data_IF_438854470735
#
_entry.id   IF_438854470735
#
_cell.length_a   1.000
_cell.length_b   1.000
_cell.length_c   1.000
_cell.angle_alpha   90.00
_cell.angle_beta   90.00
_cell.angle_gamma   90.00
#
_symmetry.space_group_name_H-M   'P 1'
#
loop_
_entity.id
_entity.type
_entity.pdbx_description
1 polymer ?
#
# COMPACT_ATOMS: atom_id res chain seq x y z
N UNK A 1 14.08 -11.99 29.60
CA UNK A 1 14.32 -12.97 30.32
C UNK A 1 12.78 -13.61 29.03
N UNK A 2 11.54 -13.00 28.67
CA UNK A 2 10.25 -13.32 28.31
C UNK A 2 10.40 -13.36 26.25
N UNK A 3 11.39 -12.08 26.07
CA UNK A 3 11.16 -12.28 24.58
C UNK A 3 12.34 -12.78 23.82
N UNK A 4 13.20 -13.11 24.75
CA UNK A 4 14.59 -14.48 24.43
C UNK A 4 13.99 -15.51 24.67
N UNK A 5 12.67 -15.69 25.58
CA UNK A 5 12.38 -17.00 25.51
C UNK A 5 11.23 -17.67 24.27
N UNK A 6 11.04 -16.59 24.22
CA UNK A 6 9.65 -16.34 23.33
C UNK A 6 10.62 -16.41 21.35
N UNK A 7 11.98 -16.00 21.46
CA UNK A 7 12.44 -15.53 20.14
C UNK A 7 14.03 -17.22 19.37
N UNK A 8 14.47 -17.63 21.24
CA UNK A 8 15.10 -18.80 20.98
C UNK A 8 14.63 -20.30 21.70
N UNK A 9 13.39 -19.90 21.55
CA UNK A 9 12.92 -21.39 22.59
C UNK A 9 11.60 -21.43 22.14
N UNK A 10 11.17 -21.58 21.31
CA UNK A 10 9.64 -21.69 20.51
C UNK A 10 9.29 -22.90 20.68
N UNK A 11 8.39 -23.17 21.53
CA UNK A 11 7.72 -24.62 21.92
C UNK A 11 7.68 -25.72 21.28
N UNK A 12 6.93 -24.67 19.74
CA UNK A 12 6.66 -26.08 18.37
C UNK A 12 5.49 -26.51 18.78
N UNK A 13 4.72 -26.32 19.74
CA UNK A 13 3.04 -26.77 19.94
C UNK A 13 2.54 -27.53 18.89
N UNK A 14 2.46 -28.99 18.60
CA UNK A 14 0.90 -29.10 17.21
C UNK A 14 -0.01 -28.71 17.66
N UNK A 15 -0.75 -29.02 18.62
CA UNK A 15 -2.01 -28.26 18.98
C UNK A 15 -2.50 -27.15 18.51
N UNK A 16 -1.65 -25.90 19.10
CA UNK A 16 -1.39 -24.34 18.43
C UNK A 16 -0.95 -24.84 17.24
N UNK A 17 0.16 -25.25 16.74
CA UNK A 17 0.20 -25.15 14.88
C UNK A 17 -1.11 -25.32 14.61
N UNK A 18 -1.65 -26.72 14.53
CA UNK A 18 -2.99 -26.50 13.60
C UNK A 18 -4.13 -25.69 14.20
N UNK A 19 -4.35 -25.58 15.05
CA UNK A 19 -5.49 -24.19 15.81
C UNK A 19 -5.77 -22.98 15.06
N UNK A 20 -3.69 -22.26 14.51
CA UNK A 20 -3.51 -21.34 13.87
C UNK A 20 -3.74 -21.44 12.32
N UNK A 21 -3.27 -22.57 12.11
CA UNK A 21 -3.33 -23.34 10.73
C UNK A 21 -5.16 -22.92 10.28
N UNK A 22 -6.16 -23.43 11.11
CA UNK A 22 -7.65 -23.43 10.65
C UNK A 22 -7.95 -22.00 10.69
N UNK A 23 -7.81 -21.09 12.09
CA UNK A 23 -7.60 -20.07 12.15
C UNK A 23 -7.26 -18.78 10.67
N UNK A 24 -6.09 -19.39 10.31
CA UNK A 24 -5.35 -18.35 9.25
C UNK A 24 -6.43 -18.73 7.84
N UNK A 25 -7.09 -20.50 7.65
CA UNK A 25 -7.55 -20.48 6.27
C UNK A 25 -9.21 -19.79 6.92
N UNK A 26 -9.90 -20.11 8.00
CA UNK A 26 -10.64 -19.40 7.90
C UNK A 26 -11.29 -17.93 7.39
N UNK A 27 -9.84 -17.25 8.12
CA UNK A 27 -9.43 -15.09 7.68
C UNK A 27 -9.47 -15.42 6.29
N UNK A 28 -8.49 -16.20 5.33
CA UNK A 28 -8.66 -16.37 4.02
C UNK A 28 -9.66 -16.63 3.50
N UNK A 29 -10.74 -17.54 3.92
CA UNK A 29 -12.57 -17.51 3.28
C UNK A 29 -12.97 -16.34 3.72
N UNK A 30 -13.07 -16.07 4.51
CA UNK A 30 -13.64 -14.37 5.13
C UNK A 30 -13.11 -13.43 4.36
N UNK A 31 -11.99 -13.36 3.86
CA UNK A 31 -11.39 -12.21 3.27
C UNK A 31 -11.95 -12.23 1.48
N UNK A 32 -12.00 -13.09 1.04
CA UNK A 32 -12.21 -14.25 -0.24
C UNK A 32 -14.22 -13.47 -0.33
N UNK A 33 -14.60 -13.44 0.97
CA UNK A 33 -16.22 -12.70 0.97
C UNK A 33 -16.38 -11.56 0.59
N UNK A 34 -15.16 -10.61 0.89
CA UNK A 34 -15.32 -9.21 0.72
C UNK A 34 -14.93 -8.79 -0.16
N UNK A 35 -15.75 -7.99 -1.19
CA UNK A 35 -15.56 -6.91 -2.51
C UNK A 35 -14.49 -6.29 -2.15
N UNK A 36 -14.13 -5.60 -1.07
CA UNK A 36 -13.10 -4.55 -1.33
C UNK A 36 -11.63 -5.57 -0.64
N UNK A 37 -11.63 -6.82 -0.69
CA UNK A 37 -10.48 -7.77 -0.11
C UNK A 37 -10.32 -8.48 -1.66
N UNK A 38 -11.68 -8.44 -2.49
CA UNK A 38 -11.40 -9.25 -3.66
C UNK A 38 -10.75 -7.78 -4.28
N UNK A 39 -11.23 -6.39 -4.13
CA UNK A 39 -10.30 -5.73 -4.96
C UNK A 39 -9.25 -5.30 -4.61
N UNK A 40 -8.51 -5.35 -3.67
CA UNK A 40 -7.09 -5.32 -3.28
C UNK A 40 -6.40 -6.81 -3.91
N UNK A 41 -6.77 -7.76 -3.88
CA UNK A 41 -6.17 -8.91 -4.21
C UNK A 41 -6.05 -8.64 -5.58
N UNK A 42 -6.90 -8.72 -6.31
CA UNK A 42 -7.14 -8.38 -7.67
C UNK A 42 -6.14 -7.28 -8.30
N UNK A 43 -6.22 -6.49 -7.67
CA UNK A 43 -5.39 -5.53 -8.15
C UNK A 43 -3.78 -5.53 -8.36
N UNK A 44 -3.51 -6.17 -6.86
CA UNK A 44 -2.65 -6.31 -6.70
C UNK A 44 -1.69 -7.46 -7.96
N UNK A 45 -2.62 -8.54 -8.11
CA UNK A 45 -2.20 -9.53 -9.25
C UNK A 45 -2.12 -9.23 -10.51
N UNK A 46 -3.11 -7.85 -11.12
CA UNK A 46 -2.92 -7.34 -12.09
C UNK A 46 -1.47 -6.77 -12.36
N UNK A 47 -1.41 -5.90 -11.21
CA UNK A 47 -0.17 -4.83 -11.34
C UNK A 47 0.93 -5.84 -11.67
N UNK A 48 1.71 -6.65 -10.74
CA UNK A 48 2.41 -7.58 -10.71
C UNK A 48 2.77 -8.76 -11.44
N UNK A 49 1.47 -9.06 -12.31
CA UNK A 49 1.66 -10.60 -12.84
C UNK A 49 2.10 -11.68 -12.12
N UNK A 50 3.03 -12.47 -12.87
CA UNK A 50 3.54 -13.67 -11.97
C UNK A 50 4.66 -13.09 -11.08
N UNK A 51 5.16 -11.75 -11.09
CA UNK A 51 6.03 -11.62 -9.83
C UNK A 51 5.87 -12.42 -8.15
N UNK A 52 7.00 -12.21 -7.67
CA UNK A 52 6.58 -12.79 -6.01
C UNK A 52 5.86 -11.77 -5.38
N UNK A 53 5.54 -10.31 -5.59
CA UNK A 53 4.58 -9.27 -4.87
C UNK A 53 3.52 -9.52 -5.57
N UNK A 54 2.82 -10.18 -6.23
CA UNK A 54 1.91 -10.63 -6.33
C UNK A 54 0.75 -11.51 -5.63
N UNK A 55 1.76 -11.67 -4.75
CA UNK A 55 1.25 -12.81 -4.03
C UNK A 55 0.71 -12.85 -2.39
N UNK A 56 -0.61 -13.24 -1.59
CA UNK A 56 -1.01 -13.31 -1.06
C UNK A 56 0.13 -12.88 0.28
N UNK A 57 0.77 -12.57 1.57
CA UNK A 57 1.37 -12.79 2.65
C UNK A 57 1.02 -13.99 3.44
N UNK A 58 -0.54 -13.76 3.09
CA UNK A 58 -1.63 -14.65 3.86
C UNK A 58 -1.15 -16.41 3.39
N UNK A 59 -0.86 -16.29 2.23
CA UNK A 59 -0.85 -17.80 1.17
C UNK A 59 -2.30 -17.96 0.90
N UNK A 60 -2.55 -18.62 0.61
CA UNK A 60 -3.94 -19.46 0.15
C UNK A 60 -3.99 -20.36 0.76
N UNK A 61 -5.63 -21.00 0.57
CA UNK A 61 -6.00 -21.75 1.45
C UNK A 61 -5.57 -23.47 0.81
N UNK A 62 -4.83 -23.65 -0.04
CA UNK A 62 -4.23 -24.38 -0.69
C UNK A 62 -2.99 -24.45 0.01
N UNK A 63 -2.05 -23.36 -0.45
CA UNK A 63 -0.36 -23.67 0.52
C UNK A 63 -0.99 -23.35 1.95
N UNK A 64 -1.80 -22.72 2.90
CA UNK A 64 -1.82 -22.76 4.11
C UNK A 64 -2.10 -24.61 4.34
N UNK A 65 -2.71 -25.27 3.84
CA UNK A 65 -3.44 -26.71 4.24
C UNK A 65 -2.00 -27.20 3.88
N UNK A 66 -0.89 -26.69 3.14
CA UNK A 66 0.30 -27.97 2.70
C UNK A 66 1.03 -28.02 3.59
N UNK A 67 1.14 -26.65 4.43
CA UNK A 67 2.42 -26.23 5.15
C UNK A 67 1.96 -27.38 6.40
N UNK A 68 3.01 -27.68 6.96
CA UNK A 68 3.41 -28.88 8.14
C UNK A 68 3.98 -28.17 9.04
N UNK A 69 4.12 -28.65 10.45
CA UNK A 69 5.00 -28.30 11.33
C UNK A 69 6.63 -28.09 10.97
N UNK A 70 6.92 -29.05 10.64
CA UNK A 70 7.90 -29.09 10.45
C UNK A 70 8.46 -28.11 8.88
N UNK A 71 8.37 -27.58 7.92
CA UNK A 71 8.07 -26.33 7.48
C UNK A 71 8.37 -24.97 8.31
N UNK A 72 7.64 -24.84 8.98
CA UNK A 72 7.94 -24.19 10.06
C UNK A 72 9.35 -23.77 10.55
N UNK A 73 9.70 -24.98 11.14
CA UNK A 73 10.89 -25.14 11.98
C UNK A 73 12.00 -24.99 11.06
N UNK A 74 11.81 -25.85 9.23
CA UNK A 74 13.26 -25.55 8.75
C UNK A 74 13.13 -24.03 8.97
N UNK A 75 12.24 -23.28 8.05
CA UNK A 75 12.34 -22.22 8.02
C UNK A 75 13.10 -21.08 9.21
N UNK A 76 12.48 -21.61 10.36
CA UNK A 76 13.33 -20.57 11.40
C UNK A 76 14.43 -20.77 11.49
N UNK A 77 14.58 -22.22 12.02
CA UNK A 77 16.21 -22.88 11.90
C UNK A 77 17.02 -22.22 10.50
N UNK A 78 16.41 -22.09 9.33
CA UNK A 78 17.43 -21.44 8.44
C UNK A 78 17.20 -19.98 7.52
N UNK A 79 16.23 -18.89 8.31
CA UNK A 79 16.12 -18.16 7.98
C UNK A 79 15.92 -17.10 9.27
N UNK A 80 15.99 -17.53 10.24
CA UNK A 80 16.59 -16.70 11.57
C UNK A 80 17.55 -16.67 11.81
N UNK A 81 17.76 -15.46 11.85
CA UNK A 81 19.24 -15.03 11.63
C UNK A 81 19.31 -13.49 12.09
N UNK A 82 20.70 -13.06 12.65
CA UNK A 82 21.06 -12.18 13.36
C UNK A 82 21.29 -10.32 12.43
N UNK A 83 21.90 -11.10 11.39
CA UNK A 83 22.23 -10.48 9.83
C UNK A 83 20.76 -9.55 9.20
N UNK A 84 19.62 -10.15 9.71
CA UNK A 84 19.04 -9.89 9.24
C UNK A 84 17.67 -8.77 10.11
N UNK A 85 18.15 -8.53 11.30
CA UNK A 85 17.36 -8.16 12.81
C UNK A 85 17.52 -6.73 12.48
N UNK A 86 16.67 -5.76 12.65
CA UNK A 86 16.82 -4.27 13.05
C UNK A 86 16.57 -4.09 14.23
N UNK A 87 16.87 -3.16 15.37
CA UNK A 87 15.92 -3.34 16.87
C UNK A 87 16.06 -1.76 17.02
N UNK A 88 14.88 -0.92 16.98
CA UNK A 88 14.28 0.16 17.22
C UNK A 88 13.54 0.33 18.62
N UNK A 89 14.51 1.20 19.49
CA UNK A 89 14.01 1.34 20.93
C UNK A 89 14.01 2.73 21.02
N UNK A 90 12.51 3.18 21.62
CA UNK A 90 12.30 4.30 21.96
C UNK A 90 11.79 4.63 23.34
N UNK A 91 11.95 5.26 24.06
CA UNK A 91 11.60 5.37 25.67
C UNK A 91 12.33 6.30 26.53
N UNK A 92 12.14 6.25 27.81
CA UNK A 92 13.24 7.04 28.84
C UNK A 92 14.31 5.86 29.00
N UNK A 93 15.50 5.71 28.07
CA UNK A 93 16.53 5.07 28.54
C UNK A 93 17.65 5.54 28.16
N UNK A 94 19.22 5.59 28.36
CA UNK A 94 20.07 5.61 27.76
C UNK A 94 20.46 5.17 26.69
N UNK A 95 21.75 4.98 25.82
CA UNK A 95 21.82 4.39 24.59
C UNK A 95 22.73 3.50 25.58
N UNK A 96 23.41 3.63 26.32
CA UNK A 96 24.36 2.63 26.97
C UNK A 96 23.58 2.00 27.86
N UNK A 97 21.97 1.94 28.42
CA UNK A 97 21.11 0.99 29.41
C UNK A 97 20.43 0.16 27.84
N UNK A 98 20.22 0.85 26.36
CA UNK A 98 19.53 -0.15 25.73
C UNK A 98 20.49 -0.95 25.34
N UNK A 99 21.68 -0.38 25.00
CA UNK A 99 22.93 -1.47 24.69
C UNK A 99 22.87 -3.06 25.45
N UNK A 100 23.44 -2.36 26.82
CA UNK A 100 23.21 -3.66 27.55
C UNK A 100 22.22 -4.24 27.35
N UNK A 101 20.82 -3.66 27.55
CA UNK A 101 20.26 -4.22 27.64
C UNK A 101 19.62 -5.86 26.50
N UNK A 102 20.13 -5.37 25.35
CA UNK A 102 20.49 -5.90 23.76
C UNK A 102 21.60 -7.36 23.83
N UNK A 103 22.30 -6.83 24.91
CA UNK A 103 23.78 -7.77 24.72
C UNK A 103 23.42 -9.05 25.22
N UNK A 104 22.39 -9.65 25.80
CA UNK A 104 22.74 -10.85 25.96
C UNK A 104 21.77 -11.34 25.01
N UNK A 105 20.87 -10.84 23.87
CA UNK A 105 19.98 -11.12 23.00
C UNK A 105 20.85 -11.39 21.71
N UNK A 106 21.95 -10.16 22.03
CA UNK A 106 22.95 -10.54 20.68
C UNK A 106 24.29 -11.75 20.71
N UNK A 107 24.60 -11.76 21.73
CA UNK A 107 25.26 -12.75 21.95
C UNK A 107 24.50 -13.85 21.97
N UNK A 108 23.41 -14.60 21.89
CA UNK A 108 22.56 -15.50 21.30
C UNK A 108 21.96 -15.97 20.13
N UNK A 109 22.25 -14.77 19.58
CA UNK A 109 21.82 -14.89 17.73
C UNK A 109 22.55 -14.89 16.92
N UNK A 110 22.55 -15.93 16.27
CA UNK A 110 23.80 -16.44 15.63
C UNK A 110 23.25 -15.72 14.34
N UNK A 111 24.79 -15.15 13.86
CA UNK A 111 24.79 -14.69 12.28
C UNK A 111 24.57 -15.89 11.32
N UNK A 112 23.76 -16.33 10.42
CA UNK A 112 23.43 -17.37 9.38
C UNK A 112 24.32 -17.40 8.08
N UNK A 113 24.54 -16.12 7.74
CA UNK A 113 24.96 -15.19 6.53
C UNK A 113 23.75 -15.41 5.58
N UNK A 114 22.28 -15.02 5.79
CA UNK A 114 21.60 -15.30 5.48
C UNK A 114 21.14 -13.98 4.30
N UNK A 115 20.78 -14.42 3.10
CA UNK A 115 20.91 -13.28 1.99
C UNK A 115 19.17 -12.91 1.44
N UNK A 116 18.75 -12.21 1.55
CA UNK A 116 17.11 -11.85 0.85
C UNK A 116 17.51 -11.77 -0.59
N UNK A 117 17.22 -12.47 -1.40
CA UNK A 117 17.17 -12.94 -2.81
C UNK A 117 16.72 -11.31 -3.53
N UNK A 118 17.31 -11.21 -4.72
CA UNK A 118 17.13 -10.12 -5.07
C UNK A 118 16.23 -10.10 -6.29
N UNK A 119 14.94 -9.54 -6.22
CA UNK A 119 14.48 -10.06 -7.45
C UNK A 119 14.22 -8.82 -8.51
N UNK A 120 13.84 -8.79 -9.19
CA UNK A 120 14.01 -8.12 -10.37
C UNK A 120 12.66 -7.00 -10.47
N UNK A 121 12.98 -5.90 -10.30
CA UNK A 121 11.61 -4.93 -10.79
C UNK A 121 10.17 -5.26 -11.34
N UNK A 122 9.41 -4.97 -10.94
CA UNK A 122 8.21 -5.86 -11.72
C UNK A 122 7.58 -4.79 -12.66
N UNK A 123 7.61 -5.35 -13.83
CA UNK A 123 7.35 -4.44 -15.41
C UNK A 123 5.74 -3.75 -15.20
N UNK A 124 5.77 -2.43 -14.97
CA UNK A 124 4.64 -1.61 -15.03
C UNK A 124 3.49 -1.78 -16.42
N UNK A 125 2.38 -1.69 -16.16
CA UNK A 125 1.40 -1.14 -17.63
C UNK A 125 2.06 -0.30 -18.50
N UNK A 126 1.55 0.04 -19.78
CA UNK A 126 2.05 0.79 -20.62
C UNK A 126 0.79 1.01 -21.07
N UNK A 127 -0.71 1.00 -21.05
CA UNK A 127 -1.66 0.91 -21.61
C UNK A 127 -2.54 0.66 -20.77
N UNK A 128 -3.91 2.04 -20.79
CA UNK A 128 -5.14 1.85 -19.67
C UNK A 128 -5.50 0.45 -19.90
N UNK A 129 -6.35 -0.55 -19.26
CA UNK A 129 -7.16 -1.28 -19.08
C UNK A 129 -8.53 -1.78 -18.19
N UNK A 130 -9.28 -2.25 -18.88
CA UNK A 130 -10.57 -2.19 -18.02
C UNK A 130 -10.45 -3.75 -17.30
N UNK A 131 -10.71 -4.05 -16.20
CA UNK A 131 -11.34 -5.23 -15.74
C UNK A 131 -12.57 -5.38 -14.94
N UNK A 132 -13.03 -6.45 -14.59
CA UNK A 132 -14.24 -6.82 -13.99
C UNK A 132 -14.25 -7.96 -13.62
N UNK A 133 -14.65 -8.37 -12.31
CA UNK A 133 -14.69 -9.34 -11.51
C UNK A 133 -16.51 -9.13 -11.14
N UNK A 134 -17.40 -10.21 -10.67
CA UNK A 134 -18.76 -10.06 -10.94
C UNK A 134 -18.83 -10.86 -9.40
N UNK A 135 -19.46 -10.19 -8.44
CA UNK A 135 -20.16 -10.13 -7.74
C UNK A 135 -21.35 -9.94 -7.95
N UNK A 136 -22.07 -10.82 -7.84
CA UNK A 136 -23.87 -11.19 -8.41
C UNK A 136 -24.63 -10.31 -7.18
N UNK A 137 -25.49 -9.40 -7.29
CA UNK A 137 -26.30 -8.64 -6.89
C UNK A 137 -25.45 -7.93 -5.85
N UNK A 138 -24.26 -6.81 -6.07
CA UNK A 138 -23.94 -6.49 -5.51
C UNK A 138 -24.23 -5.35 -4.83
N UNK A 139 -24.40 -5.02 -3.93
CA UNK A 139 -25.16 -3.04 -3.49
C UNK A 139 -24.20 -1.83 -3.43
N UNK A 140 -23.18 -2.27 -4.04
CA UNK A 140 -21.71 -1.23 -3.84
C UNK A 140 -21.04 -2.02 -5.08
N UNK A 141 -20.21 -1.19 -5.75
CA UNK A 141 -19.29 -1.43 -6.80
C UNK A 141 -17.57 -1.33 -6.34
N UNK A 142 -17.05 -1.85 -6.35
CA UNK A 142 -15.38 -1.37 -5.14
C UNK A 142 -14.81 -0.68 -6.33
N UNK A 143 -14.11 -0.05 -6.33
CA UNK A 143 -13.17 0.79 -7.28
C UNK A 143 -11.52 0.54 -7.26
N UNK A 144 -10.82 0.53 -8.01
CA UNK A 144 -9.53 0.42 -7.81
C UNK A 144 -8.70 0.90 -9.23
N UNK A 145 -8.05 1.63 -9.27
CA UNK A 145 -7.23 2.35 -10.53
C UNK A 145 -6.14 2.75 -10.25
N UNK A 146 -4.95 2.65 -11.07
CA UNK A 146 -4.12 2.71 -10.91
C UNK A 146 -2.81 1.78 -11.42
N UNK A 147 -1.75 2.28 -10.80
CA UNK A 147 -0.16 0.99 -11.67
C UNK A 147 0.74 1.23 -10.81
N UNK A 148 1.96 0.35 -10.96
CA UNK A 148 2.98 0.44 -10.60
C UNK A 148 3.60 1.93 -10.28
N UNK A 149 4.65 2.33 -9.57
CA UNK A 149 5.06 3.43 -9.33
C UNK A 149 6.53 3.10 -8.61
N UNK A 150 7.06 4.40 -8.56
CA UNK A 150 8.14 4.50 -7.62
C UNK A 150 8.32 3.76 -6.30
N UNK A 151 9.17 3.17 -5.81
CA UNK A 151 9.40 2.41 -4.41
C UNK A 151 10.36 4.08 -3.77
N UNK A 152 9.27 4.04 -1.95
CA UNK A 152 9.78 4.50 -1.32
C UNK A 152 11.20 5.53 -1.09
N UNK A 153 12.19 4.39 -1.97
CA UNK A 153 14.00 5.18 -1.73
C UNK A 153 13.52 5.64 -3.02
N UNK A 154 13.09 5.80 -3.75
CA UNK A 154 12.98 6.85 -5.11
C UNK A 154 13.04 8.79 -4.19
N UNK A 155 14.29 9.74 -4.91
CA UNK A 155 13.37 10.70 -4.31
C UNK A 155 12.68 11.97 -4.31
N UNK A 156 11.89 11.24 -5.56
CA UNK A 156 10.51 11.66 -5.69
C UNK A 156 9.30 11.52 -4.90
N UNK A 157 9.71 10.19 -4.45
CA UNK A 157 8.54 9.74 -3.62
C UNK A 157 7.78 10.42 -2.42
N UNK A 158 8.49 11.12 -1.95
CA UNK A 158 7.74 12.03 -0.58
C UNK A 158 7.36 13.56 -1.49
N UNK A 159 7.85 13.80 -2.49
CA UNK A 159 7.31 14.79 -3.44
C UNK A 159 5.95 14.26 -4.10
N UNK A 160 5.79 12.89 -4.40
CA UNK A 160 4.56 12.65 -4.91
C UNK A 160 3.57 12.47 -4.29
N UNK A 161 4.02 12.53 -2.76
CA UNK A 161 2.62 12.44 -2.05
C UNK A 161 2.08 13.36 -1.16
N UNK A 162 2.84 14.40 -1.63
CA UNK A 162 2.85 15.81 -1.20
C UNK A 162 1.64 16.75 -2.53
N UNK A 163 2.07 16.07 -3.63
CA UNK A 163 1.73 16.36 -4.74
C UNK A 163 0.45 15.84 -5.13
N UNK A 164 -0.05 14.47 -4.64
CA UNK A 164 -1.22 13.91 -4.27
C UNK A 164 -2.05 14.55 -3.14
N UNK A 165 -1.76 15.47 -2.88
CA UNK A 165 -2.46 15.66 -1.63
C UNK A 165 -4.23 16.59 -1.92
N UNK A 166 -3.82 16.93 -3.15
CA UNK A 166 -5.22 17.60 -3.13
C UNK A 166 -6.04 16.75 -4.56
N UNK A 167 -5.34 16.01 -5.32
CA UNK A 167 -5.95 15.12 -5.87
C UNK A 167 -6.78 14.25 -5.22
N UNK A 168 -6.06 13.59 -4.46
CA UNK A 168 -7.04 12.33 -3.59
C UNK A 168 -6.15 11.98 -2.58
N UNK A 169 -5.66 12.74 -1.68
CA UNK A 169 -4.45 12.47 -0.66
C UNK A 169 -5.13 12.91 0.67
N UNK A 170 -6.33 13.75 0.79
CA UNK A 170 -6.79 14.29 1.79
C UNK A 170 -8.33 14.22 1.75
N UNK A 171 -8.72 14.93 2.86
CA UNK A 171 -10.41 14.85 2.80
C UNK A 171 -11.03 15.95 1.92
N UNK A 172 -10.29 17.27 2.44
CA UNK A 172 -10.76 18.07 0.79
C UNK A 172 -9.95 17.70 -0.63
N UNK A 173 -9.97 16.88 -0.63
CA UNK A 173 -9.29 16.75 -2.23
C UNK A 173 -9.99 16.72 -3.21
N UNK A 174 -10.06 16.99 -4.31
CA UNK A 174 -10.98 17.06 -5.66
C UNK A 174 -11.79 15.32 -5.70
N UNK A 175 -11.24 14.14 -5.51
CA UNK A 175 -11.49 13.12 -5.69
C UNK A 175 -13.01 13.16 -4.75
N UNK A 176 -12.09 13.59 -3.54
CA UNK A 176 -13.50 13.10 -2.13
C UNK A 176 -14.46 14.10 -1.96
N UNK A 177 -14.25 15.41 -2.79
CA UNK A 177 -15.15 16.25 -2.80
C UNK A 177 -16.40 15.95 -3.78
N UNK A 178 -16.08 15.45 -5.17
CA UNK A 178 -16.79 15.45 -6.28
C UNK A 178 -17.76 14.31 -5.64
N UNK A 179 -16.66 13.01 -5.59
CA UNK A 179 -17.55 11.53 -5.43
C UNK A 179 -18.15 11.09 -4.12
N UNK A 180 -17.96 12.43 -2.78
CA UNK A 180 -18.61 12.01 -1.82
C UNK A 180 -19.80 13.66 -1.56
N UNK A 181 -19.04 14.49 -1.70
CA UNK A 181 -19.82 15.99 -1.42
C UNK A 181 -20.82 16.16 -2.53
N UNK A 182 -20.35 16.12 -3.38
CA UNK A 182 -20.86 17.17 -4.79
C UNK A 182 -22.09 15.96 -4.94
N UNK A 183 -21.86 14.62 -5.51
CA UNK A 183 -22.27 13.35 -5.77
C UNK A 183 -23.21 12.90 -4.93
N UNK A 184 -22.78 12.35 -3.55
CA UNK A 184 -23.18 11.39 -2.81
C UNK A 184 -22.90 10.29 -2.89
N UNK A 185 -22.08 9.32 -3.81
CA UNK A 185 -22.08 8.12 -4.17
C UNK A 185 -21.41 7.38 -3.81
N UNK A 186 -20.78 8.00 -2.50
CA UNK A 186 -20.00 7.01 -1.55
C UNK A 186 -19.54 7.81 -0.23
N UNK A 187 -19.06 6.91 0.47
CA UNK A 187 -18.64 7.47 2.16
C UNK A 187 -16.88 8.04 2.11
N UNK A 188 -16.79 7.79 0.72
CA UNK A 188 -15.29 8.61 0.97
C UNK A 188 -14.69 7.66 -0.41
N UNK A 189 -13.56 8.38 -1.17
CA UNK A 189 -12.95 8.50 -2.44
C UNK A 189 -11.57 8.60 -2.37
N UNK A 190 -10.43 8.42 -2.65
CA UNK A 190 -9.16 8.97 -2.03
C UNK A 190 -8.11 8.02 -3.45
N UNK A 191 -6.87 8.67 -3.49
CA UNK A 191 -5.91 8.41 -4.03
C UNK A 191 -4.77 8.35 -3.58
N UNK A 192 -3.57 7.76 -3.66
CA UNK A 192 -1.87 7.36 -3.14
C UNK A 192 -1.31 6.77 -3.72
N UNK A 193 0.33 7.05 -2.99
CA UNK A 193 1.05 6.70 -3.80
C UNK A 193 1.77 5.95 -2.11
N UNK A 194 2.09 4.49 -2.39
CA UNK A 194 2.49 3.47 -1.30
C UNK A 194 4.16 2.97 -2.09
N UNK A 195 4.86 2.68 -1.36
CA UNK A 195 5.95 2.27 -1.73
C UNK A 195 6.95 1.30 -0.55
N UNK A 196 7.35 0.31 -1.34
CA UNK A 196 8.19 -0.40 -0.21
C UNK A 196 9.22 -0.62 -0.63
N UNK A 197 10.32 -1.21 -0.21
CA UNK A 197 11.94 -0.97 -0.87
C UNK A 197 11.63 -1.83 -2.36
N UNK A 198 11.47 -2.36 -2.67
CA UNK A 198 11.46 -2.85 -3.80
C UNK A 198 10.47 -2.34 -5.25
N UNK A 199 9.58 -1.89 -4.44
CA UNK A 199 8.00 -1.49 -5.60
C UNK A 199 7.17 -0.15 -4.93
N UNK A 200 6.66 0.58 -5.64
CA UNK A 200 5.92 1.25 -5.94
C UNK A 200 4.44 1.06 -6.48
N UNK A 201 3.27 2.04 -5.83
CA UNK A 201 1.86 1.98 -6.79
C UNK A 201 1.20 3.19 -6.27
N UNK A 202 0.55 3.74 -7.06
CA UNK A 202 -0.59 4.73 -7.55
C UNK A 202 -1.62 3.84 -7.44
N UNK A 203 -2.72 4.34 -6.34
CA UNK A 203 -4.23 3.94 -6.72
C UNK A 203 -5.24 5.11 -6.43
N UNK A 204 -5.85 5.21 -6.71
CA UNK A 204 -7.17 5.57 -6.49
C UNK A 204 -8.52 4.42 -6.59
N UNK A 205 -9.33 5.21 -5.18
CA UNK A 205 -10.05 3.81 -4.73
C UNK A 205 -11.21 4.63 -4.42
N UNK A 206 -12.30 3.93 -4.53
CA UNK A 206 -13.74 4.24 -3.64
C UNK A 206 -14.47 2.89 -4.06
N UNK A 207 -15.19 2.73 -2.63
CA UNK A 207 -16.78 2.25 -2.90
C UNK A 207 -17.55 2.96 -2.98
N UNK A 208 -18.47 2.60 -4.10
CA UNK A 208 -19.57 3.62 -4.48
C UNK A 208 -20.87 2.61 -4.43
N UNK A 209 -21.97 3.36 -4.76
CA UNK A 209 -23.31 2.74 -4.88
C UNK A 209 -22.94 1.93 -6.47
N UNK A 210 -23.94 0.95 -6.59
CA UNK A 210 -23.71 0.38 -7.75
C UNK A 210 -24.16 0.60 -9.49
N UNK A 211 -25.82 1.61 -9.00
CA UNK A 211 -26.14 2.27 -10.49
C UNK A 211 -25.06 3.41 -10.40
N UNK A 212 -24.29 3.80 -9.81
CA UNK A 212 -23.26 4.95 -10.13
C UNK A 212 -21.96 4.56 -10.65
N UNK A 213 -21.16 3.41 -10.42
CA UNK A 213 -20.30 2.55 -10.84
C UNK A 213 -19.30 3.41 -12.60
N UNK A 214 -20.78 3.64 -13.25
CA UNK A 214 -19.66 4.34 -14.51
C UNK A 214 -19.85 5.43 -14.42
N UNK A 215 -20.54 6.42 -13.79
CA UNK A 215 -20.24 7.67 -13.55
C UNK A 215 -19.61 7.82 -12.85
N UNK A 216 -18.77 7.15 -11.75
CA UNK A 216 -17.62 7.18 -10.69
C UNK A 216 -16.78 7.13 -11.36
N UNK A 217 -16.84 6.03 -12.03
CA UNK A 217 -15.10 5.80 -12.68
C UNK A 217 -14.87 6.81 -14.19
N UNK A 218 -15.98 7.58 -14.94
CA UNK A 218 -15.47 8.77 -15.89
C UNK A 218 -15.31 9.23 -14.83
N UNK A 219 -15.41 10.21 -13.60
CA UNK A 219 -15.08 11.00 -12.71
C UNK A 219 -13.76 10.94 -12.02
N UNK A 220 -13.20 10.02 -11.85
CA UNK A 220 -11.67 9.60 -11.73
C UNK A 220 -10.57 9.83 -12.88
N UNK A 221 -11.53 8.94 -13.99
CA UNK A 221 -10.14 9.63 -15.10
C UNK A 221 -10.56 11.56 -15.42
N UNK A 222 -11.73 12.05 -15.76
CA UNK A 222 -11.89 12.96 -15.80
C UNK A 222 -10.68 14.14 -15.02
N UNK A 223 -11.12 13.65 -13.68
CA UNK A 223 -10.29 14.69 -12.69
C UNK A 223 -8.68 14.20 -12.75
N UNK A 224 -8.33 12.97 -13.01
CA UNK A 224 -6.99 12.69 -13.20
C UNK A 224 -6.52 13.41 -14.36
N UNK A 225 -7.03 13.66 -15.60
CA UNK A 225 -6.92 13.95 -16.84
C UNK A 225 -7.13 15.59 -16.34
N UNK A 226 -7.95 16.36 -15.89
CA UNK A 226 -8.30 17.87 -15.49
C UNK A 226 -6.70 18.26 -14.67
N UNK A 227 -6.28 17.01 -13.57
CA UNK A 227 -4.99 17.64 -12.83
C UNK A 227 -3.76 17.32 -13.37
N UNK A 228 -3.73 17.10 -14.63
CA UNK A 228 -2.59 17.58 -15.57
C UNK A 228 -2.68 18.93 -16.29
N UNK A 229 -3.30 19.64 -16.02
CA UNK A 229 -2.97 21.45 -15.86
C UNK A 229 -2.44 21.74 -14.57
N UNK A 230 -1.66 22.70 -14.81
CA UNK A 230 -1.13 23.50 -13.66
C UNK A 230 -2.15 23.40 -12.59
N UNK A 231 -1.33 23.32 -11.15
CA UNK A 231 -2.46 24.08 -9.94
C UNK A 231 -2.22 25.36 -9.43
N UNK A 232 -3.44 26.10 -9.13
CA UNK A 232 -3.54 27.12 -8.46
C UNK A 232 -2.42 27.38 -7.72
N UNK A 233 -1.59 28.78 -7.63
CA UNK A 233 -0.82 29.06 -6.36
C UNK A 233 -1.74 28.85 -5.31
N UNK A 234 -2.90 29.62 -4.77
CA UNK A 234 -3.71 28.62 -3.64
C UNK A 234 -3.95 27.63 -3.49
N UNK A 235 -4.19 26.64 -4.14
CA UNK A 235 -4.30 25.43 -3.99
C UNK A 235 -3.36 24.45 -3.52
N UNK A 236 -1.60 25.15 -3.93
CA UNK A 236 -0.87 24.54 -3.90
C UNK A 236 -0.42 25.23 -2.06
N UNK A 237 -0.19 26.54 -2.13
CA UNK A 237 0.03 27.18 -0.51
C UNK A 237 -0.88 26.04 0.33
N UNK A 238 -2.63 25.65 0.20
CA UNK A 238 -3.08 25.33 0.95
C UNK A 238 -2.20 23.67 1.22
N UNK A 239 -2.21 23.34 0.37
CA UNK A 239 -1.46 21.25 0.14
C UNK A 239 0.08 21.65 1.29
N UNK A 240 0.78 22.69 0.73
CA UNK A 240 1.85 22.87 1.90
C UNK A 240 1.84 23.39 3.28
N UNK A 241 0.94 24.42 3.46
CA UNK A 241 0.19 24.54 4.57
C UNK A 241 -0.29 23.43 5.50
N UNK A 242 -0.82 22.43 5.14
CA UNK A 242 -1.16 20.66 5.47
C UNK A 242 -0.15 20.16 6.16
N UNK A 243 0.38 19.99 4.93
CA UNK A 243 1.34 19.21 5.29
C UNK A 243 2.72 19.75 6.42
N UNK A 244 3.17 21.16 6.05
CA UNK A 244 3.82 21.28 6.89
C UNK A 244 3.56 21.32 9.06
N UNK A 245 2.05 21.97 8.70
CA UNK A 245 1.57 21.74 10.03
C UNK A 245 1.44 20.31 10.74
N UNK A 246 1.29 19.21 9.91
CA UNK A 246 0.83 17.67 10.28
C UNK A 246 1.97 16.87 10.58
N UNK A 247 3.00 17.43 10.10
CA UNK A 247 4.71 17.11 11.01
C UNK A 247 5.03 17.47 12.81
N UNK A 248 3.95 18.29 13.22
CA UNK A 248 4.21 18.29 14.77
C UNK A 248 3.85 17.08 15.50
N UNK A 249 2.60 16.61 14.47
CA UNK A 249 2.36 15.49 15.12
C UNK A 249 3.29 13.95 14.92
N UNK A 250 3.92 13.95 14.36
CA UNK A 250 5.02 12.84 14.08
C UNK A 250 5.66 12.86 15.50
N UNK A 251 5.92 13.50 16.17
CA UNK A 251 6.52 13.72 17.31
C UNK A 251 6.09 13.54 19.17
N UNK A 252 4.58 13.43 18.65
CA UNK A 252 3.85 13.46 19.93
C UNK A 252 4.05 12.46 20.87
N UNK A 253 4.45 11.21 20.15
CA UNK A 253 3.99 9.89 20.80
C UNK A 253 5.42 9.10 20.69
N UNK A 254 5.59 7.98 21.59
CA UNK A 254 6.61 7.18 21.77
C UNK A 254 6.31 6.06 20.23
N UNK A 255 4.76 5.72 19.81
CA UNK A 255 4.69 4.83 18.70
C UNK A 255 5.15 6.12 17.18
N UNK A 256 4.99 7.10 17.30
CA UNK A 256 5.41 8.20 16.09
C UNK A 256 6.64 8.09 16.07
N UNK A 257 7.68 8.32 17.14
CA UNK A 257 9.01 8.40 17.04
C UNK A 257 9.71 6.94 16.65
N UNK A 258 9.25 5.38 17.30
CA UNK A 258 9.31 4.17 16.55
C UNK A 258 9.39 4.34 15.39
N UNK A 259 7.92 4.74 14.84
CA UNK A 259 7.58 4.44 13.13
C UNK A 259 8.87 5.10 12.73
N UNK A 260 9.32 6.44 12.94
CA UNK A 260 10.13 7.29 11.92
C UNK A 260 11.43 6.52 12.38
N UNK A 261 12.13 6.12 13.36
CA UNK A 261 13.41 5.46 13.86
C UNK A 261 13.20 4.03 12.34
N UNK A 262 12.05 3.03 12.81
CA UNK A 262 11.67 1.91 11.95
C UNK A 262 12.08 2.83 10.57
N UNK A 263 11.31 3.58 10.00
CA UNK A 263 11.12 3.89 8.81
C UNK A 263 13.24 4.32 8.19
N UNK A 264 13.95 5.05 8.63
CA UNK A 264 14.87 5.00 8.85
C UNK A 264 15.99 4.30 8.72
N UNK A 265 15.64 2.91 9.70
CA UNK A 265 16.64 1.55 9.49
C UNK A 265 15.91 0.86 8.47
N UNK A 266 14.46 0.51 8.32
CA UNK A 266 13.84 -0.08 7.20
C UNK A 266 14.48 0.61 5.32
N UNK A 267 14.49 1.90 5.41
CA UNK A 267 14.70 2.11 4.09
C UNK A 267 16.38 2.83 4.01
N UNK A 268 17.41 3.09 4.97
CA UNK A 268 18.53 3.71 5.01
C UNK A 268 18.18 4.94 4.78
N UNK A 269 17.05 5.48 5.41
CA UNK A 269 17.04 7.15 5.53
C UNK A 269 18.54 8.12 6.43
N UNK A 270 18.50 9.22 5.79
CA UNK A 270 19.48 9.85 6.91
C UNK A 270 18.49 10.10 7.67
N UNK A 271 19.15 10.51 8.74
CA UNK A 271 18.43 10.99 9.99
C UNK A 271 17.95 12.34 10.27
N UNK A 272 18.21 12.81 9.30
CA UNK A 272 17.51 14.44 9.02
C UNK A 272 16.55 14.30 8.03
N UNK A 273 15.84 13.34 7.72
CA UNK A 273 15.27 12.83 6.35
C UNK A 273 13.79 13.97 6.70
N UNK A 274 13.29 14.01 7.69
CA UNK A 274 11.98 14.59 7.72
C UNK A 274 12.47 16.01 7.69
N UNK A 275 13.45 16.86 7.93
CA UNK A 275 14.01 18.21 7.84
C UNK A 275 13.97 18.32 6.64
N UNK A 276 14.44 17.08 5.22
CA UNK A 276 14.64 17.28 3.99
C UNK A 276 13.40 16.67 2.92
N UNK A 277 12.06 16.42 3.64
CA UNK A 277 10.85 16.58 3.47
C UNK A 277 10.44 18.07 3.85
N UNK A 278 10.57 18.49 4.66
CA UNK A 278 10.01 19.87 5.10
C UNK A 278 10.83 20.76 3.53
N UNK A 279 11.74 20.39 3.51
CA UNK A 279 12.08 21.52 2.58
C UNK A 279 11.76 21.25 1.39
N UNK A 280 11.45 19.84 0.78
CA UNK A 280 11.05 19.68 -0.55
C UNK A 280 9.56 20.43 -0.37
N UNK A 281 8.68 20.47 0.44
CA UNK A 281 7.44 21.37 1.04
C UNK A 281 7.19 22.52 0.59
N UNK A 282 8.89 23.00 1.43
CA UNK A 282 8.89 24.53 1.13
C UNK A 282 9.09 24.63 -0.21
N UNK A 283 10.25 24.12 -0.74
CA UNK A 283 10.86 24.07 -2.05
C UNK A 283 9.72 24.21 -3.37
N UNK A 284 8.42 23.67 -3.24
CA UNK A 284 7.99 23.19 -4.57
C UNK A 284 6.94 24.01 -4.65
N UNK A 285 6.91 24.57 -5.84
CA UNK A 285 6.36 25.54 -6.92
C UNK A 285 5.53 24.88 -8.22
N UNK A 286 4.44 25.76 -8.37
CA UNK A 286 3.68 25.07 -9.53
C UNK A 286 4.12 24.51 -10.62
N UNK A 287 5.69 25.03 -10.87
CA UNK A 287 6.10 24.34 -11.94
C UNK A 287 6.70 22.63 -11.77
N UNK A 288 7.44 22.44 -10.77
CA UNK A 288 7.81 21.71 -9.85
C UNK A 288 6.61 20.70 -9.70
N UNK A 289 5.81 21.25 -8.97
CA UNK A 289 4.43 20.29 -8.98
C UNK A 289 3.90 19.46 -9.85
N UNK A 290 3.34 20.53 -11.28
CA UNK A 290 2.98 20.12 -12.54
C UNK A 290 4.06 19.17 -13.22
N UNK A 291 5.30 19.39 -12.70
CA UNK A 291 6.07 17.61 -13.47
C UNK A 291 5.88 16.69 -13.15
N UNK A 292 6.06 16.55 -11.78
CA UNK A 292 5.27 15.83 -10.81
C UNK A 292 3.70 15.06 -11.30
N UNK A 293 3.14 15.69 -11.42
CA UNK A 293 1.77 15.29 -12.01
C UNK A 293 1.95 14.84 -13.62
N UNK A 294 2.56 15.40 -14.31
CA UNK A 294 2.65 14.79 -15.60
C UNK A 294 3.70 13.53 -15.89
N UNK A 295 4.75 13.62 -14.69
CA UNK A 295 5.39 12.34 -14.67
C UNK A 295 4.65 11.37 -14.31
N UNK A 296 4.12 11.24 -12.82
CA UNK A 296 3.43 10.45 -11.91
C UNK A 296 2.04 10.22 -11.89
N UNK A 297 0.87 10.68 -12.68
CA UNK A 297 -0.42 10.94 -13.03
C UNK A 297 -0.90 10.65 -14.76
N UNK A 298 -0.67 9.26 -14.87
CA UNK A 298 -0.60 8.69 -16.21
C UNK A 298 -2.27 7.90 -16.35
N UNK A 299 -3.26 8.36 -16.66
CA UNK A 299 -4.56 7.85 -16.83
C UNK A 299 -4.60 6.97 -18.03
N UNK A 300 -4.07 7.08 -18.68
CA UNK A 300 -4.12 5.98 -19.97
C UNK A 300 -3.07 4.84 -20.07
N UNK A 301 -2.34 5.10 -19.14
CA UNK A 301 -1.09 3.78 -18.37
C UNK A 301 -1.86 2.65 -16.76
N UNK A 302 -2.67 2.97 -16.72
CA UNK A 302 -3.85 2.88 -15.61
C UNK A 302 -4.70 1.50 -15.48
N UNK A 303 -4.31 0.61 -14.53
CA UNK A 303 -5.59 -0.72 -14.50
C UNK A 303 -6.50 0.07 -14.01
N UNK A 304 -7.91 -0.19 -14.78
CA UNK A 304 -9.36 0.31 -14.01
C UNK A 304 -10.08 -0.94 -13.63
N UNK A 305 -10.23 -0.80 -12.42
CA UNK A 305 -10.62 -2.68 -11.76
C UNK A 305 -12.19 -2.18 -11.45
N UNK A 306 -12.68 -2.81 -11.34
CA UNK A 306 -14.46 -2.98 -10.57
C UNK A 306 -14.84 -4.17 -10.02
N UNK A 307 -15.26 -4.47 -8.95
CA UNK A 307 -15.95 -5.70 -8.25
C UNK A 307 -17.59 -5.01 -8.47
N UNK A 308 -18.27 -5.97 -8.70
CA UNK A 308 -19.49 -5.43 -8.59
C UNK A 308 -20.47 -6.36 -9.47
N UNK A 309 -21.81 -5.90 -9.89
CA UNK A 309 -23.04 -7.00 -10.25
C UNK A 309 -22.55 -6.70 -11.80
N UNK A 310 -21.92 -7.37 -12.55
CA UNK A 310 -21.81 -7.87 -13.79
C UNK A 310 -23.44 -7.37 -14.44
N UNK A 311 -24.18 -7.84 -14.10
CA UNK A 311 -25.52 -7.51 -15.25
C UNK A 311 -26.03 -6.25 -15.08
N UNK A 312 -25.38 -5.42 -14.44
CA UNK A 312 -25.79 -3.82 -14.26
C UNK A 312 -24.69 -2.85 -14.37
N UNK A 313 -23.35 -3.28 -14.68
CA UNK A 313 -22.48 -2.82 -14.43
C UNK A 313 -21.03 -2.67 -15.91
N UNK A 314 -21.50 -3.92 -16.14
CA UNK A 314 -20.18 -4.65 -17.13
C UNK A 314 -20.23 -3.89 -18.10
N UNK A 315 -20.87 -3.65 -19.07
CA UNK A 315 -21.45 -2.70 -20.26
C UNK A 315 -21.43 -1.35 -20.82
N UNK A 316 -21.43 -0.35 -19.22
CA UNK A 316 -21.34 0.83 -19.26
C UNK A 316 -19.70 1.42 -18.92
N UNK A 317 -19.32 0.26 -18.68
CA UNK A 317 -17.84 0.59 -18.24
C UNK A 317 -16.92 1.06 -19.74
N UNK A 318 -17.56 0.80 -21.07
CA UNK A 318 -17.01 1.24 -22.60
C UNK A 318 -16.84 2.36 -22.64
N UNK A 319 -17.60 3.33 -22.09
CA UNK A 319 -17.85 4.78 -21.69
C UNK A 319 -16.27 5.55 -21.92
N UNK A 320 -15.44 4.42 -20.88
CA UNK A 320 -14.17 5.10 -20.09
C UNK A 320 -13.39 5.33 -21.53
N UNK A 321 -13.19 4.87 -22.87
CA UNK A 321 -12.85 5.06 -23.85
C UNK A 321 -11.52 3.93 -24.18
N UNK A 322 -11.37 3.27 -23.11
CA UNK A 322 -10.12 2.16 -22.97
C UNK A 322 -10.35 0.59 -23.65
N UNK A 323 -11.55 0.33 -24.53
CA UNK A 323 -11.67 -0.78 -24.99
C UNK A 323 -13.04 -1.55 -24.42
N UNK A 324 -12.96 -2.37 -24.39
CA UNK A 324 -14.36 -3.42 -23.60
C UNK A 324 -13.61 -4.00 -22.44
N UNK A 325 -14.49 -4.13 -20.95
CA UNK A 325 -13.77 -4.69 -20.16
C UNK A 325 -13.92 -6.34 -19.96
N UNK A 326 -12.25 -6.57 -19.28
CA UNK A 326 -12.10 -7.91 -19.28
C UNK A 326 -12.99 -8.45 -18.45
N UNK A 327 -13.89 -9.80 -18.56
CA UNK A 327 -14.29 -10.35 -17.06
C UNK A 327 -13.24 -11.46 -16.66
N UNK A 328 -12.89 -10.73 -15.56
CA UNK A 328 -11.98 -11.85 -14.84
C UNK A 328 -12.39 -13.08 -13.94
N UNK A 329 -12.07 -14.14 -13.71
CA UNK A 329 -12.91 -15.10 -12.10
C UNK A 329 -12.02 -14.92 -11.24
N UNK A 330 -12.76 -15.01 -10.10
CA UNK A 330 -12.92 -15.20 -9.03
C UNK A 330 -11.76 -15.92 -8.64
N UNK A 331 -10.11 -16.20 -7.69
CA UNK A 331 -9.97 -17.00 -7.81
C UNK A 331 -10.44 -17.24 -6.15
#
# INVERSE_FOLDING_TARGET
ALVEEILFEPRWDEKEFERIKRQTIEQIQRRLASPSAIASLTFNKLNYGDHILSNSTSGTIKSVKSIILDDIKNYYNSNFSSNLVKISIVGDISKNEAVKSMNALADKWTDKGVVIPNEPPPNPSDKAKIYFVDVPNAKQSEIRIGYLSIPRTHPDYFANTVMNMKLGGNFSSDINLMLREEKGFTYGARSRFSGSKYSGMFMASSAVRTNTTEESMNIFKDLMLAYQKPITKESLDFVKNVELKSNARRFETLNALRGMISEIATYNLPFDYIKNEEDIVREMNVESHNDLVNKYIKPNEMIYLVIGDRKTQFNGLKSLGFGNPVLIDRE
#
